data_IF_686961179194
#
_entry.id   IF_686961179194
#
_cell.length_a   1.000
_cell.length_b   1.000
_cell.length_c   1.000
_cell.angle_alpha   90.00
_cell.angle_beta   90.00
_cell.angle_gamma   90.00
#
_symmetry.space_group_name_H-M   'P 1'
#
loop_
_entity.id
_entity.type
_entity.pdbx_description
1 polymer ?
#
# COMPACT_ATOMS: atom_id res chain seq x y z
N UNK A 1 -12.72 3.58 -10.36
CA UNK A 1 -13.18 3.15 -9.03
C UNK A 1 -12.66 1.50 -9.33
N UNK A 2 -11.82 1.67 -7.77
CA UNK A 2 -11.33 0.32 -7.60
C UNK A 2 -12.28 -1.22 -7.89
N UNK A 3 -11.82 -1.85 -8.39
CA UNK A 3 -12.47 -3.05 -8.43
C UNK A 3 -12.48 -3.71 -7.10
N UNK A 4 -13.88 -3.52 -6.81
CA UNK A 4 -14.34 -4.86 -5.11
C UNK A 4 -14.01 -6.18 -5.39
N UNK A 5 -13.38 -7.10 -5.20
CA UNK A 5 -13.28 -8.33 -5.51
C UNK A 5 -13.89 -8.88 -3.45
N UNK A 6 -15.00 -9.91 -3.97
CA UNK A 6 -15.50 -10.59 -3.67
C UNK A 6 -15.59 -12.23 -3.32
N UNK A 7 -15.02 -12.54 -2.08
CA UNK A 7 -14.38 -13.99 -2.45
C UNK A 7 -15.25 -15.00 -0.97
N UNK A 8 -15.61 -16.10 -1.22
CA UNK A 8 -16.34 -16.98 -0.45
C UNK A 8 -14.62 -17.63 -0.06
N UNK A 9 -14.33 -18.21 1.15
CA UNK A 9 -13.69 -19.15 1.67
C UNK A 9 -13.86 -19.03 2.86
N UNK A 10 -12.72 -20.47 3.40
CA UNK A 10 -13.14 -20.75 4.98
C UNK A 10 -12.36 -20.07 5.64
N UNK A 11 -12.97 -19.79 7.19
CA UNK A 11 -12.15 -19.57 8.26
C UNK A 11 -10.52 -19.40 8.00
N UNK A 12 -9.98 -20.68 7.70
CA UNK A 12 -8.92 -21.34 7.74
C UNK A 12 -8.05 -20.81 6.70
N UNK A 13 -8.17 -20.29 5.68
CA UNK A 13 -7.75 -19.67 4.21
C UNK A 13 -8.02 -18.19 4.82
N UNK A 14 -8.07 -17.80 6.34
CA UNK A 14 -8.27 -16.26 5.87
C UNK A 14 -6.83 -15.91 6.36
N UNK A 15 -5.99 -14.50 5.70
CA UNK A 15 -4.88 -14.40 6.48
C UNK A 15 -4.78 -14.01 7.83
N UNK A 16 -3.99 -14.28 8.79
CA UNK A 16 -3.71 -13.78 10.27
C UNK A 16 -4.17 -12.53 10.43
N UNK A 17 -3.39 -11.20 9.58
CA UNK A 17 -3.53 -10.15 9.86
C UNK A 17 -5.15 -9.77 9.61
N UNK A 18 -6.09 -10.41 9.08
CA UNK A 18 -6.94 -10.24 8.93
C UNK A 18 -7.94 -10.88 10.60
N UNK A 19 -7.49 -11.99 10.58
CA UNK A 19 -7.87 -12.59 11.54
C UNK A 19 -7.76 -11.90 12.84
N UNK A 20 -6.88 -11.65 13.36
CA UNK A 20 -6.62 -10.73 14.37
C UNK A 20 -7.01 -9.00 14.41
N UNK A 21 -7.40 -8.95 13.72
CA UNK A 21 -8.35 -7.96 13.36
C UNK A 21 -10.30 -7.82 13.52
N UNK A 22 -10.41 -9.60 13.81
CA UNK A 22 -11.77 -9.92 13.47
C UNK A 22 -12.26 -9.76 15.72
N UNK A 23 -13.33 -9.34 15.81
CA UNK A 23 -13.47 -9.08 17.15
C UNK A 23 -13.86 -10.28 17.79
N UNK A 24 -14.50 -11.10 16.77
CA UNK A 24 -15.06 -12.22 17.25
C UNK A 24 -14.15 -13.39 16.64
N UNK A 25 -13.75 -14.53 17.36
CA UNK A 25 -13.53 -15.51 16.53
C UNK A 25 -13.90 -16.46 15.57
N UNK A 26 -13.07 -16.28 14.55
CA UNK A 26 -13.56 -17.47 13.46
C UNK A 26 -14.36 -18.81 13.50
N UNK A 27 -15.47 -19.07 13.37
CA UNK A 27 -15.41 -20.91 14.00
C UNK A 27 -14.90 -21.14 12.34
N UNK A 28 -14.02 -22.35 12.52
CA UNK A 28 -13.31 -23.59 11.52
C UNK A 28 -14.61 -24.32 11.13
N UNK A 29 -13.89 -24.06 9.30
CA UNK A 29 -14.68 -24.97 8.73
C UNK A 29 -16.14 -24.03 8.36
N UNK A 30 -16.44 -22.99 8.89
CA UNK A 30 -17.63 -22.12 8.32
C UNK A 30 -17.33 -21.82 7.00
N UNK A 31 -17.60 -21.27 6.24
CA UNK A 31 -18.01 -20.23 4.70
C UNK A 31 -18.12 -19.08 5.20
N UNK A 32 -16.57 -18.38 4.90
CA UNK A 32 -17.19 -16.62 5.31
C UNK A 32 -16.96 -15.96 3.73
N UNK A 33 -17.70 -15.08 3.38
CA UNK A 33 -17.73 -14.04 2.45
C UNK A 33 -16.59 -12.66 2.97
N UNK A 34 -15.70 -12.66 2.32
CA UNK A 34 -14.71 -11.82 2.27
C UNK A 34 -14.70 -10.55 1.16
N UNK A 35 -15.10 -9.33 0.96
CA UNK A 35 -14.89 -8.00 0.42
C UNK A 35 -13.63 -7.17 0.67
N UNK A 36 -12.88 -7.24 -0.14
CA UNK A 36 -11.88 -6.60 -0.61
C UNK A 36 -11.91 -5.46 -1.29
N UNK A 37 -12.01 -4.09 -0.46
CA UNK A 37 -12.38 -2.85 -1.16
C UNK A 37 -10.68 -2.37 -1.17
N UNK A 38 -10.43 -1.77 -2.37
CA UNK A 38 -9.25 -0.98 -2.51
C UNK A 38 -9.35 -0.02 -1.82
N UNK A 39 -9.44 0.84 -0.61
CA UNK A 39 -8.80 1.94 -0.28
C UNK A 39 -7.64 2.80 -1.03
N UNK A 40 -8.12 3.92 -1.87
CA UNK A 40 -7.38 4.49 -2.71
C UNK A 40 -6.81 5.80 -1.42
N UNK A 41 -6.14 5.16 -0.51
CA UNK A 41 -5.14 6.18 0.37
C UNK A 41 -4.56 7.46 0.15
N UNK A 42 -4.90 7.93 -0.86
CA UNK A 42 -4.54 9.14 -1.95
C UNK A 42 -3.79 10.03 -0.87
N UNK A 43 -4.05 10.06 0.90
CA UNK A 43 -3.60 10.95 1.46
C UNK A 43 -2.66 10.27 1.97
N UNK A 44 -2.52 9.09 2.32
CA UNK A 44 -0.84 8.78 2.68
C UNK A 44 -0.44 8.00 1.70
N UNK A 45 -0.83 8.08 0.49
CA UNK A 45 0.48 8.06 -0.45
C UNK A 45 0.59 9.19 -0.96
N UNK A 46 -0.08 10.15 -0.50
CA UNK A 46 0.40 11.77 -0.35
C UNK A 46 1.54 12.17 0.45
N UNK A 47 1.98 11.81 1.42
CA UNK A 47 2.45 12.26 2.74
C UNK A 47 3.57 11.17 1.99
N UNK A 48 3.82 9.97 1.83
CA UNK A 48 4.94 8.79 0.99
C UNK A 48 5.69 9.66 0.79
N UNK A 49 4.92 10.12 -1.06
CA UNK A 49 5.63 11.45 -1.35
C UNK A 49 6.25 12.77 -1.16
N UNK A 50 5.70 13.28 0.02
CA UNK A 50 6.35 14.68 0.53
C UNK A 50 7.06 14.09 1.42
N UNK A 51 7.25 12.97 2.16
CA UNK A 51 8.41 12.50 2.66
C UNK A 51 9.91 11.95 2.07
N UNK A 52 9.00 11.15 0.71
CA UNK A 52 10.63 10.95 -0.14
C UNK A 52 11.13 12.18 -1.08
N UNK A 53 10.19 13.31 -1.39
CA UNK A 53 10.70 14.60 -1.53
C UNK A 53 11.32 15.51 -0.82
N UNK A 54 11.25 15.80 0.73
CA UNK A 54 11.83 16.11 1.57
C UNK A 54 13.24 15.70 1.61
N UNK A 55 13.32 13.88 1.63
CA UNK A 55 14.82 13.24 1.96
C UNK A 55 15.55 13.91 0.86
N UNK A 56 15.40 13.94 -0.52
CA UNK A 56 15.64 14.35 -1.92
C UNK A 56 16.28 15.89 -1.79
N UNK A 57 15.50 16.78 -1.49
CA UNK A 57 15.71 18.21 -0.72
C UNK A 57 17.41 18.16 0.12
N UNK A 58 17.09 17.49 1.25
CA UNK A 58 17.65 17.18 2.15
C UNK A 58 19.18 16.32 1.63
N UNK A 59 19.15 15.72 0.71
CA UNK A 59 20.49 14.88 -0.23
C UNK A 59 20.98 16.13 -0.26
N UNK A 60 20.38 17.23 -1.36
CA UNK A 60 21.04 17.80 -2.05
C UNK A 60 21.53 19.05 -1.39
N UNK A 61 20.83 19.50 -0.35
CA UNK A 61 21.80 20.08 0.61
C UNK A 61 23.05 19.75 1.36
N UNK A 62 22.60 18.46 1.65
CA UNK A 62 24.10 17.46 2.14
C UNK A 62 25.04 17.70 1.01
N UNK A 63 24.93 17.94 -0.49
CA UNK A 63 26.08 17.58 -1.04
C UNK A 63 25.94 16.59 -1.97
N UNK A 64 25.12 15.90 -1.61
CA UNK A 64 25.53 14.46 -2.39
C UNK A 64 24.60 14.92 -3.52
N UNK A 65 25.49 15.05 -5.00
CA UNK A 65 25.00 15.00 -5.94
C UNK A 65 24.29 13.79 -6.58
N UNK A 66 23.14 13.45 -6.15
CA UNK A 66 22.22 13.10 -7.03
C UNK A 66 21.98 13.00 -8.35
N UNK A 67 22.16 12.43 -9.22
CA UNK A 67 21.74 12.58 -10.77
C UNK A 67 20.68 12.85 -10.48
N UNK A 68 19.65 13.84 -11.20
CA UNK A 68 18.44 14.33 -11.36
C UNK A 68 17.25 13.04 -11.75
N UNK A 69 18.38 12.98 -13.05
CA UNK A 69 17.34 11.84 -13.95
C UNK A 69 17.60 10.40 -13.37
N UNK A 70 18.04 10.42 -12.54
CA UNK A 70 18.47 8.77 -11.64
C UNK A 70 17.29 8.88 -10.44
N UNK A 71 17.27 9.60 -10.04
CA UNK A 71 16.16 10.24 -8.64
C UNK A 71 14.41 9.91 -9.53
N UNK A 72 14.61 10.50 -10.93
CA UNK A 72 13.27 10.44 -11.58
C UNK A 72 13.04 8.70 -12.15
N UNK A 73 14.26 8.51 -12.50
CA UNK A 73 13.73 7.15 -12.79
C UNK A 73 13.35 6.02 -12.20
N UNK A 74 13.99 6.13 -10.56
CA UNK A 74 13.33 5.44 -9.65
C UNK A 74 12.22 5.91 -9.34
N UNK A 75 12.01 6.73 -9.29
CA UNK A 75 10.42 7.54 -8.65
C UNK A 75 9.62 7.11 -9.58
N UNK A 76 9.77 7.16 -10.93
CA UNK A 76 8.93 6.18 -11.76
C UNK A 76 9.01 5.02 -11.72
N UNK A 77 9.60 4.43 -11.47
CA UNK A 77 9.72 2.70 -11.29
C UNK A 77 9.01 2.50 -9.86
N UNK A 78 9.22 3.19 -9.09
CA UNK A 78 8.70 2.54 -7.77
C UNK A 78 7.25 2.95 -7.58
N UNK A 79 6.71 4.26 -8.60
CA UNK A 79 5.20 4.45 -8.90
C UNK A 79 4.76 4.86 -10.48
N UNK A 80 4.65 3.30 -11.06
CA UNK A 80 4.31 3.36 -12.77
C UNK A 80 2.88 4.48 -12.91
N UNK A 81 2.16 4.93 -11.84
CA UNK A 81 0.86 5.09 -12.03
C UNK A 81 0.56 6.32 -11.25
N UNK A 82 1.13 6.88 -11.11
CA UNK A 82 0.92 8.48 -10.52
C UNK A 82 0.13 9.63 -11.80
N UNK A 83 -0.80 9.03 -11.84
CA UNK A 83 -1.84 10.05 -12.73
C UNK A 83 -3.11 10.13 -11.72
#
# INVERSE_FOLDING_TARGET
MPEKITVEMRAEDLPDSIKARLKNDLIPGMPYRVTVEPVDDLEAKREALLRDLQEGIDDIEAGRVIDADTVFDELLAKYPNAD
#
